data_IF_713105404378
#
_entry.id   IF_713105404378
#
_cell.length_a   1.000
_cell.length_b   1.000
_cell.length_c   1.000
_cell.angle_alpha   90.00
_cell.angle_beta   90.00
_cell.angle_gamma   90.00
#
_symmetry.space_group_name_H-M   'P 1'
#
loop_
_entity.id
_entity.type
_entity.pdbx_description
1 polymer ?
#
# COMPACT_ATOMS: atom_id res chain seq x y z
N UNK A 1 6.34 9.93 -17.93
CA UNK A 1 6.06 10.40 -16.49
C UNK A 1 6.35 9.25 -15.72
N UNK A 2 5.93 7.98 -16.24
CA UNK A 2 6.87 6.54 -15.28
C UNK A 2 8.66 6.49 -15.20
N UNK A 3 9.15 7.00 -16.95
CA UNK A 3 10.66 7.01 -16.42
C UNK A 3 11.12 8.51 -15.66
N UNK A 4 10.75 9.43 -15.61
CA UNK A 4 10.48 10.26 -14.45
C UNK A 4 10.68 10.02 -13.23
N UNK A 5 10.05 9.45 -12.79
CA UNK A 5 9.49 8.40 -11.47
C UNK A 5 10.43 7.55 -10.96
N UNK A 6 11.16 6.66 -12.66
CA UNK A 6 11.72 5.58 -11.84
C UNK A 6 13.30 6.48 -11.83
N UNK A 7 13.55 7.23 -12.63
CA UNK A 7 14.66 7.83 -12.38
C UNK A 7 15.14 8.52 -11.33
N UNK A 8 13.93 9.23 -10.63
CA UNK A 8 13.91 9.85 -9.38
C UNK A 8 14.36 8.82 -8.23
N UNK A 9 13.37 7.73 -8.37
CA UNK A 9 13.70 6.83 -7.05
C UNK A 9 15.09 5.96 -7.66
N UNK A 10 15.53 6.04 -8.32
CA UNK A 10 16.98 5.50 -9.12
C UNK A 10 17.83 6.38 -8.20
N UNK A 11 17.71 7.80 -7.71
CA UNK A 11 18.64 8.73 -6.99
C UNK A 11 18.41 8.08 -5.76
N UNK A 12 17.68 7.51 -5.49
CA UNK A 12 17.16 7.64 -3.62
C UNK A 12 17.98 6.47 -2.94
N UNK A 13 18.29 6.56 -2.17
CA UNK A 13 18.65 5.52 -1.00
C UNK A 13 17.67 4.48 -0.74
N UNK A 14 17.55 3.69 0.23
CA UNK A 14 16.50 2.92 0.88
C UNK A 14 15.82 4.01 1.90
N UNK A 15 16.76 4.63 2.69
CA UNK A 15 16.35 5.46 3.83
C UNK A 15 15.65 6.67 3.11
N UNK A 16 16.12 7.12 2.19
CA UNK A 16 15.09 8.26 2.16
C UNK A 16 13.57 7.97 1.49
N UNK A 17 13.74 6.68 0.92
CA UNK A 17 11.99 6.21 0.54
C UNK A 17 11.08 6.11 1.65
N UNK A 18 11.87 5.82 2.79
CA UNK A 18 11.48 5.07 4.33
C UNK A 18 11.17 6.85 5.31
N UNK A 19 11.39 7.96 4.96
CA UNK A 19 10.66 9.37 5.16
C UNK A 19 9.51 9.43 5.05
N UNK A 20 8.96 9.95 5.97
CA UNK A 20 7.37 10.62 6.14
C UNK A 20 7.59 12.06 6.05
N UNK A 21 6.01 12.10 4.88
CA UNK A 21 5.87 13.51 5.34
C UNK A 21 5.64 14.41 6.50
N UNK A 22 4.85 15.28 6.50
CA UNK A 22 4.29 15.89 7.39
C UNK A 22 3.11 15.46 8.66
N UNK A 23 2.57 14.32 7.62
CA UNK A 23 1.21 13.90 7.98
C UNK A 23 1.54 12.43 8.74
N UNK A 24 2.84 11.85 8.77
CA UNK A 24 3.42 10.82 8.48
C UNK A 24 3.36 9.62 7.84
N UNK A 25 3.12 10.07 6.54
CA UNK A 25 3.28 8.88 5.28
C UNK A 25 4.31 8.86 4.82
N UNK A 26 4.73 7.67 4.29
CA UNK A 26 5.49 7.76 3.38
C UNK A 26 5.32 7.19 2.08
N UNK A 27 6.23 7.80 0.55
CA UNK A 27 5.89 7.96 -0.73
C UNK A 27 4.88 6.07 -1.03
N UNK A 28 4.68 5.42 -0.33
CA UNK A 28 4.20 4.03 -0.71
C UNK A 28 2.82 4.29 0.32
N UNK A 29 2.70 4.86 0.84
CA UNK A 29 1.21 5.20 2.25
C UNK A 29 0.45 5.49 0.84
N UNK A 30 1.10 6.92 0.46
CA UNK A 30 0.48 7.75 -0.65
C UNK A 30 -0.20 7.42 -2.04
N UNK A 31 0.95 6.32 -2.22
CA UNK A 31 0.84 5.78 -3.78
C UNK A 31 -0.20 5.08 -3.37
N UNK A 32 -0.32 3.97 -2.48
CA UNK A 32 -1.79 2.75 -1.97
C UNK A 32 -3.16 3.59 -2.00
N UNK A 33 -2.85 4.81 -1.22
CA UNK A 33 -4.15 5.47 -0.98
C UNK A 33 -5.04 6.13 -2.48
N UNK A 34 -4.22 6.33 -3.64
CA UNK A 34 -3.72 7.15 -4.82
C UNK A 34 -4.18 5.69 -5.88
N UNK A 35 -4.39 4.23 -5.45
CA UNK A 35 -4.66 3.22 -6.31
C UNK A 35 -3.36 3.14 -7.26
N UNK A 36 -2.37 3.92 -7.47
CA UNK A 36 -1.06 3.94 -8.35
C UNK A 36 -0.52 2.68 -8.14
N UNK A 37 -0.61 1.94 -8.79
CA UNK A 37 0.02 0.31 -8.77
C UNK A 37 1.37 0.24 -9.29
N UNK A 38 1.40 1.04 -10.42
CA UNK A 38 2.93 1.24 -11.13
C UNK A 38 3.65 1.97 -10.39
N UNK A 39 3.31 2.99 -9.29
CA UNK A 39 4.17 3.29 -8.38
C UNK A 39 4.68 2.62 -7.14
N UNK A 40 3.75 2.13 -6.62
CA UNK A 40 3.65 1.08 -5.79
C UNK A 40 4.90 -0.24 -6.16
N UNK A 41 5.00 -0.35 -7.35
CA UNK A 41 5.64 -1.45 -7.73
C UNK A 41 7.20 -1.22 -7.70
N UNK A 42 7.35 0.34 -8.76
CA UNK A 42 8.56 0.42 -8.67
C UNK A 42 9.30 0.93 -6.85
N UNK A 43 8.09 1.06 -6.05
CA UNK A 43 8.98 1.36 -4.46
C UNK A 43 8.92 0.04 -3.80
N UNK A 44 8.32 -0.46 -3.93
CA UNK A 44 8.52 -2.22 -3.58
C UNK A 44 9.77 -3.00 -3.79
N UNK A 45 9.98 -3.09 -5.35
CA UNK A 45 11.19 -3.50 -6.02
C UNK A 45 12.50 -2.55 -5.36
N UNK A 46 12.60 -1.02 -5.61
CA UNK A 46 13.60 -0.72 -4.43
C UNK A 46 13.67 -1.03 -2.97
N UNK A 47 12.83 -0.97 -2.62
CA UNK A 47 12.81 -0.95 -1.15
C UNK A 47 11.75 -1.69 -0.34
N UNK A 48 11.42 -3.47 -0.32
CA UNK A 48 10.35 -3.83 0.21
C UNK A 48 10.49 -3.59 1.74
N UNK A 49 11.25 -2.83 2.90
CA UNK A 49 10.52 -3.03 3.88
C UNK A 49 9.30 -1.98 4.09
N UNK A 50 9.41 -0.73 3.14
CA UNK A 50 8.19 0.12 3.04
C UNK A 50 6.74 -0.88 3.21
N UNK A 51 7.03 -1.60 2.75
CA UNK A 51 5.02 -2.22 2.92
C UNK A 51 4.77 -2.44 4.46
N UNK A 52 5.65 -2.22 5.69
CA UNK A 52 5.59 -2.16 6.56
C UNK A 52 6.18 -1.17 7.31
N UNK A 53 6.19 -0.07 7.09
CA UNK A 53 6.29 1.39 7.96
C UNK A 53 4.90 1.65 7.62
N UNK A 54 4.27 2.02 9.19
CA UNK A 54 2.99 2.61 8.98
C UNK A 54 2.86 4.11 8.53
N UNK A 55 1.87 4.41 7.91
CA UNK A 55 1.66 5.78 7.58
C UNK A 55 0.87 6.77 9.02
N UNK A 56 0.20 7.69 8.78
CA UNK A 56 -0.50 8.04 9.80
C UNK A 56 -1.60 7.24 10.41
N UNK A 57 -1.87 8.00 12.02
CA UNK A 57 -2.47 6.82 12.56
C UNK A 57 -2.44 5.41 12.66
N UNK A 58 -0.97 4.82 12.63
CA UNK A 58 -0.71 3.61 12.23
C UNK A 58 -1.26 2.78 10.88
N UNK A 59 -1.90 3.33 9.99
CA UNK A 59 -2.02 2.59 9.00
C UNK A 59 -1.14 1.99 7.94
N UNK A 60 -1.34 0.55 7.68
CA UNK A 60 -0.57 0.19 7.10
C UNK A 60 -0.60 0.46 5.21
N UNK A 61 0.73 0.42 4.22
CA UNK A 61 -0.25 1.19 3.09
C UNK A 61 -1.45 0.23 2.22
N UNK A 62 -1.40 -1.70 2.62
CA UNK A 62 -2.21 -2.29 2.11
C UNK A 62 -3.73 -1.66 3.01
N UNK A 63 -3.22 -1.49 4.24
CA UNK A 63 -4.74 -0.84 4.52
C UNK A 63 -5.37 0.15 3.73
N UNK A 64 -4.62 1.22 3.71
CA UNK A 64 -4.64 2.52 2.95
C UNK A 64 -5.44 2.12 1.37
N UNK A 65 -4.69 1.20 0.49
CA UNK A 65 -5.16 0.45 -0.36
C UNK A 65 -6.68 0.32 -0.39
N UNK A 66 -6.88 -1.18 0.40
CA UNK A 66 -8.31 -1.14 1.11
C UNK A 66 -9.38 -0.25 1.24
N UNK A 67 -9.14 1.03 2.01
CA UNK A 67 -9.67 2.01 2.93
C UNK A 67 -10.22 2.36 1.61
N UNK A 68 -9.34 3.08 0.43
CA UNK A 68 -9.97 4.21 -0.28
C UNK A 68 -10.17 2.69 -1.52
N UNK A 69 -10.29 1.96 -1.32
CA UNK A 69 -11.42 1.04 -2.55
C UNK A 69 -10.39 0.66 -4.28
N UNK A 70 -9.04 0.42 -4.28
CA UNK A 70 -8.04 0.20 -4.70
C UNK A 70 -7.75 -1.00 -5.03
N UNK A 71 -8.48 -1.78 -5.68
CA UNK A 71 -8.59 -3.18 -6.04
C UNK A 71 -7.61 -3.80 -6.16
N UNK A 72 -6.30 -3.09 -7.51
CA UNK A 72 -5.61 -3.91 -8.05
C UNK A 72 -4.17 -3.37 -7.01
N UNK A 73 -4.10 -2.48 -6.79
CA UNK A 73 -3.40 -2.00 -5.46
C UNK A 73 -3.26 -2.98 -4.07
N UNK A 74 -4.31 -3.51 -3.76
CA UNK A 74 -4.83 -4.32 -2.39
C UNK A 74 -4.43 -5.61 -2.64
N UNK A 75 -4.64 -5.83 -4.30
CA UNK A 75 -4.13 -7.55 -4.95
C UNK A 75 -2.75 -7.67 -4.70
N UNK A 76 -1.85 -6.28 -5.51
CA UNK A 76 -0.67 -6.71 -5.53
C UNK A 76 0.46 -6.44 -3.73
N UNK A 77 -0.15 -5.41 -3.25
CA UNK A 77 0.54 -5.10 -1.57
C UNK A 77 0.46 -6.75 -0.72
N UNK A 78 -0.87 -7.30 -1.09
CA UNK A 78 -1.21 -8.32 -0.49
C UNK A 78 -0.46 -9.38 -0.49
N UNK A 79 -0.26 -10.19 -2.26
CA UNK A 79 0.86 -11.20 -2.29
C UNK A 79 2.18 -10.60 -2.08
N UNK A 80 2.52 -9.27 -2.46
CA UNK A 80 4.01 -8.52 -1.16
C UNK A 80 3.81 -8.81 -0.56
N UNK A 81 2.83 -9.06 0.90
CA UNK A 81 3.11 -9.21 2.07
C UNK A 81 3.18 -10.55 2.69
N UNK A 82 3.63 -11.72 2.18
CA UNK A 82 3.31 -13.00 2.39
C UNK A 82 2.32 -13.77 2.91
N UNK A 83 1.19 -13.19 2.74
CA UNK A 83 0.07 -13.43 3.50
C UNK A 83 -0.25 -13.11 5.02
N UNK A 84 0.00 -11.75 4.89
CA UNK A 84 0.47 -10.59 5.95
C UNK A 84 1.09 -11.51 7.31
N UNK A 85 2.47 -11.72 6.75
CA UNK A 85 2.94 -12.87 7.74
C UNK A 85 4.34 -11.72 7.94
N UNK A 86 4.71 -11.13 7.03
CA UNK A 86 6.06 -9.93 7.44
C UNK A 86 5.83 -9.80 8.84
N UNK A 87 7.06 -9.04 9.11
CA UNK A 87 7.15 -8.83 10.64
C UNK A 87 6.21 -7.32 11.28
N UNK A 88 5.93 -6.83 10.09
CA UNK A 88 4.81 -5.33 10.90
C UNK A 88 3.37 -6.08 10.75
N UNK A 89 3.11 -7.15 10.82
CA UNK A 89 1.78 -7.66 11.14
C UNK A 89 1.15 -8.18 12.59
N UNK A 90 0.42 -7.68 12.57
CA UNK A 90 0.24 -8.04 14.51
C UNK A 90 -1.84 -8.15 14.45
N UNK A 91 -2.47 -8.80 15.19
CA UNK A 91 -3.84 -9.24 15.32
C UNK A 91 -4.41 -7.81 15.30
N UNK A 92 -4.21 -6.72 15.41
CA UNK A 92 -4.96 -5.67 15.76
C UNK A 92 -4.66 -4.71 14.02
N UNK A 93 -3.88 -4.77 13.63
CA UNK A 93 -3.47 -4.32 12.20
C UNK A 93 -4.24 -5.19 11.18
N UNK A 94 -4.09 -6.33 10.90
CA UNK A 94 -4.95 -7.43 10.22
C UNK A 94 -6.37 -7.13 10.85
N UNK A 95 -6.95 -7.22 11.99
CA UNK A 95 -8.42 -7.12 11.99
C UNK A 95 -9.07 -5.42 11.47
N UNK A 96 -8.13 -4.34 11.78
CA UNK A 96 -8.10 -3.18 10.66
C UNK A 96 -8.53 -3.43 9.18
N UNK A 97 -7.41 -3.80 8.88
CA UNK A 97 -7.41 -4.33 7.15
C UNK A 97 -9.06 -5.35 7.00
N UNK A 98 -9.24 -5.93 7.77
CA UNK A 98 -10.77 -7.13 7.42
C UNK A 98 -11.70 -6.10 7.79
N UNK A 99 -11.76 -5.36 8.92
CA UNK A 99 -13.21 -4.19 8.66
C UNK A 99 -13.09 -3.64 7.73
N UNK A 100 -12.07 -3.17 7.61
CA UNK A 100 -12.16 -2.17 6.03
C UNK A 100 -12.52 -2.55 4.45
N UNK A 101 -11.98 -3.87 4.57
CA UNK A 101 -11.93 -4.93 3.70
C UNK A 101 -13.66 -4.86 3.14
N UNK A 102 -14.31 -5.17 4.16
CA UNK A 102 -16.16 -5.23 4.00
C UNK A 102 -16.63 -4.28 4.06
N UNK A 103 -16.16 -2.82 4.45
CA UNK A 103 -16.72 -1.44 4.48
C UNK A 103 -16.63 -1.09 3.23
N UNK A 104 -15.35 -0.90 2.41
CA UNK A 104 -15.00 -0.48 1.07
C UNK A 104 -15.67 -1.53 0.12
N UNK A 105 -16.44 -2.67 0.13
CA UNK A 105 -16.85 -3.01 -1.09
C UNK A 105 -15.94 -3.83 -1.88
N UNK A 106 -14.77 -4.46 -1.45
CA UNK A 106 -13.77 -5.13 -1.80
C UNK A 106 -14.20 -6.76 -2.37
N UNK A 107 -15.48 -7.05 -2.20
CA UNK A 107 -15.73 -8.42 -2.48
C UNK A 107 -17.24 -8.04 -3.06
N UNK A 108 -17.98 -7.48 -3.49
CA UNK A 108 -19.04 -7.19 -4.05
C UNK A 108 -18.23 -7.24 -5.73
N UNK A 109 -18.73 -8.34 -6.48
CA UNK A 109 -18.77 -9.23 -7.71
C UNK A 109 -19.38 -7.69 -8.23
N UNK A 110 -19.08 -7.34 -9.71
CA UNK A 110 -20.26 -6.90 -10.52
C UNK A 110 -21.30 -7.64 -10.92
N UNK A 111 -22.42 -7.75 -9.95
CA UNK A 111 -23.82 -8.04 -10.47
C UNK A 111 -24.24 -7.21 -11.00
N UNK A 112 -23.86 -6.85 -12.56
CA UNK A 112 -24.47 -6.02 -13.36
C UNK A 112 -24.66 -6.68 -14.81
N UNK A 113 -24.93 -8.14 -14.68
CA UNK A 113 -25.86 -7.52 -15.51
C UNK A 113 -27.41 -9.16 -15.82
N UNK A 114 -28.33 -8.72 -15.38
CA UNK A 114 -29.68 -9.46 -15.39
C UNK A 114 -30.58 -8.47 -16.29
#
# INVERSE_FOLDING_TARGET
>A
MQDFVKKLVGLMTKEDLELQNNSSNTALCLAAAAGNVEMVKILVEKNRALLTIPGSQQMMPLYMAALFGQHATVEYLYNESKGLRDDGWNPQNRGWLLQTSVGAELFRKHSTML
#
